data_IF_477328373558
#
_entry.id   IF_477328373558
#
_cell.length_a   1.000
_cell.length_b   1.000
_cell.length_c   1.000
_cell.angle_alpha   90.00
_cell.angle_beta   90.00
_cell.angle_gamma   90.00
#
_symmetry.space_group_name_H-M   'P 1'
#
loop_
_entity.id
_entity.type
_entity.pdbx_description
1 polymer ?
#
# COMPACT_ATOMS: atom_id res chain seq x y z
N UNK A 1 -3.82 41.77 29.18
CA UNK A 1 -5.06 40.63 29.50
C UNK A 1 -4.40 39.50 28.49
N UNK A 2 -4.14 38.01 28.94
CA UNK A 2 -3.44 37.29 28.51
C UNK A 2 -4.63 36.03 28.19
N UNK A 3 -4.62 36.02 26.65
CA UNK A 3 -6.06 34.82 26.21
C UNK A 3 -5.30 33.54 26.18
N UNK A 4 -5.27 32.78 26.47
CA UNK A 4 -4.88 31.03 26.53
C UNK A 4 -6.03 30.73 26.31
N UNK A 5 -5.67 29.81 24.72
CA UNK A 5 -6.70 29.47 24.59
C UNK A 5 -6.65 27.65 24.14
N UNK A 6 -7.39 27.29 25.38
CA UNK A 6 -7.41 25.59 25.42
C UNK A 6 -7.68 24.81 24.47
N UNK A 7 -6.64 23.85 24.07
CA UNK A 7 -6.54 23.07 22.69
C UNK A 7 -7.28 21.55 23.69
N UNK A 8 -8.18 21.21 23.52
CA UNK A 8 -8.76 19.80 23.65
C UNK A 8 -7.93 18.76 22.99
N UNK A 9 -7.34 17.83 24.37
CA UNK A 9 -6.12 17.34 24.32
C UNK A 9 -6.84 15.10 23.84
N UNK A 10 -8.23 15.58 23.81
CA UNK A 10 -8.98 14.01 23.57
C UNK A 10 -8.71 13.54 22.50
N UNK A 11 -8.39 13.97 21.46
CA UNK A 11 -8.39 13.38 19.79
C UNK A 11 -7.27 12.42 19.76
N UNK A 12 -6.15 12.41 20.13
CA UNK A 12 -4.74 12.17 20.05
C UNK A 12 -4.50 10.69 20.41
N UNK A 13 -5.22 10.09 21.26
CA UNK A 13 -4.96 9.05 22.09
C UNK A 13 -5.55 7.65 21.47
N UNK A 14 -6.43 8.20 20.51
CA UNK A 14 -7.39 7.03 19.66
C UNK A 14 -6.81 6.61 18.15
N UNK A 15 -5.91 7.40 17.72
CA UNK A 15 -5.52 7.84 16.80
C UNK A 15 -3.87 6.57 16.86
N UNK A 16 -3.36 6.62 18.02
CA UNK A 16 -1.77 6.32 18.24
C UNK A 16 -2.45 4.58 18.03
N UNK A 17 -3.30 3.99 18.81
CA UNK A 17 -3.26 2.50 19.13
C UNK A 17 -3.37 1.52 18.11
N UNK A 18 -4.02 2.41 16.58
CA UNK A 18 -4.06 1.52 15.34
C UNK A 18 -2.82 1.47 14.73
N UNK A 19 -1.74 2.54 14.51
CA UNK A 19 -0.82 2.48 14.25
C UNK A 19 0.47 2.11 14.81
N UNK A 20 0.34 1.31 15.66
CA UNK A 20 1.17 0.24 16.46
C UNK A 20 1.31 -0.89 16.09
N UNK A 21 0.02 -1.41 16.01
CA UNK A 21 -0.27 -2.86 15.05
C UNK A 21 0.23 -3.21 13.90
N UNK A 22 0.66 -1.99 13.03
CA UNK A 22 0.68 -2.25 11.63
C UNK A 22 2.74 -1.88 11.44
N UNK A 23 3.05 -1.34 12.51
CA UNK A 23 5.21 -1.29 12.92
C UNK A 23 5.33 -2.66 12.97
N UNK A 24 4.52 -3.58 14.06
CA UNK A 24 5.01 -4.83 14.82
C UNK A 24 5.34 -5.91 13.06
N UNK A 25 4.42 -5.49 12.03
CA UNK A 25 4.55 -5.95 10.61
C UNK A 25 6.20 -5.83 9.89
N UNK A 26 5.99 -4.87 10.15
CA UNK A 26 6.89 -3.83 9.04
C UNK A 26 8.65 -4.12 9.90
N UNK A 27 9.44 -5.17 10.61
CA UNK A 27 10.37 -5.27 11.34
C UNK A 27 11.30 -4.48 11.45
N UNK A 28 11.81 -4.22 13.01
CA UNK A 28 12.34 -3.07 13.48
C UNK A 28 13.49 -2.81 13.32
N UNK A 29 13.96 -1.53 12.50
CA UNK A 29 15.01 -0.72 12.34
C UNK A 29 15.03 0.21 13.67
N UNK A 30 15.55 0.21 14.34
CA UNK A 30 15.54 1.65 15.67
C UNK A 30 16.31 2.66 14.76
N UNK A 31 15.62 3.72 14.28
CA UNK A 31 16.41 5.15 14.51
C UNK A 31 15.31 6.09 14.55
N UNK A 32 15.54 6.95 16.31
CA UNK A 32 14.93 7.71 16.41
C UNK A 32 14.63 9.26 15.33
N UNK A 33 13.89 8.61 14.14
CA UNK A 33 13.61 10.15 13.99
C UNK A 33 11.94 10.48 13.63
N UNK A 34 11.81 11.69 13.72
CA UNK A 34 10.32 12.30 13.80
C UNK A 34 9.30 11.29 13.00
N UNK A 35 8.30 11.58 13.20
CA UNK A 35 7.25 10.89 13.31
C UNK A 35 6.92 10.20 11.92
N UNK A 36 6.62 12.21 11.19
CA UNK A 36 6.36 11.69 9.62
C UNK A 36 7.48 11.62 8.87
N UNK A 37 8.85 11.32 9.22
CA UNK A 37 9.82 11.01 8.16
C UNK A 37 9.94 9.77 8.00
N UNK A 38 9.84 8.98 9.42
CA UNK A 38 8.90 7.24 9.03
C UNK A 38 8.16 6.74 7.83
N UNK A 39 6.76 7.48 8.33
CA UNK A 39 5.67 7.10 7.80
C UNK A 39 6.18 7.40 5.90
N UNK A 40 6.82 9.04 5.33
CA UNK A 40 7.06 9.07 4.41
C UNK A 40 7.55 7.77 3.83
N UNK A 41 8.56 7.46 4.20
CA UNK A 41 9.69 6.10 4.04
C UNK A 41 8.81 5.09 3.81
N UNK A 42 7.90 4.53 4.55
CA UNK A 42 7.66 3.66 4.60
C UNK A 42 6.34 3.45 2.93
N UNK A 43 5.34 4.41 3.20
CA UNK A 43 4.90 4.71 1.73
C UNK A 43 5.58 4.86 0.57
N UNK A 44 6.66 5.42 0.96
CA UNK A 44 7.76 5.41 -0.61
C UNK A 44 8.04 3.88 -1.04
N UNK A 45 8.73 3.52 0.19
CA UNK A 45 9.14 1.97 -0.08
C UNK A 45 8.00 0.94 -0.50
N UNK A 46 6.98 0.81 0.20
CA UNK A 46 6.28 -0.03 0.13
C UNK A 46 5.38 -0.27 -1.67
N UNK A 47 5.31 1.39 -1.75
CA UNK A 47 4.74 1.76 -2.73
C UNK A 47 5.98 0.90 -4.19
N UNK A 48 6.91 1.72 -3.87
CA UNK A 48 8.64 1.44 -4.89
C UNK A 48 8.08 -0.58 -4.60
N UNK A 49 8.24 -0.86 -4.31
CA UNK A 49 8.81 -2.15 -4.39
C UNK A 49 7.60 -2.57 -4.52
N UNK A 50 6.23 -2.70 -4.54
CA UNK A 50 4.88 -3.38 -4.94
C UNK A 50 4.43 -3.34 -6.41
N UNK A 51 4.63 -1.88 -6.80
CA UNK A 51 3.98 -1.52 -8.27
C UNK A 51 5.32 -1.39 -9.28
N UNK A 52 6.55 -0.92 -8.57
CA UNK A 52 7.54 -1.04 -9.41
C UNK A 52 8.57 -2.32 -9.47
N UNK A 53 8.80 -3.40 -8.31
CA UNK A 53 9.33 -4.24 -8.44
C UNK A 53 8.14 -5.46 -8.74
N UNK A 54 7.58 -5.62 -7.78
CA UNK A 54 6.47 -7.12 -7.71
C UNK A 54 5.58 -6.83 -8.93
N UNK A 55 5.23 -6.30 -9.47
CA UNK A 55 3.88 -6.40 -10.55
C UNK A 55 4.55 -6.51 -11.96
N UNK A 56 6.00 -6.12 -12.18
CA UNK A 56 6.71 -5.77 -13.37
C UNK A 56 7.27 -7.37 -13.27
N UNK A 57 7.61 -7.84 -12.50
CA UNK A 57 8.04 -9.34 -11.95
C UNK A 57 6.76 -10.23 -12.91
N UNK A 58 5.83 -10.42 -11.61
CA UNK A 58 4.74 -10.99 -12.40
C UNK A 58 4.27 -11.35 -13.72
N UNK A 59 4.33 -10.09 -13.99
CA UNK A 59 3.94 -10.15 -15.71
C UNK A 59 5.36 -10.59 -16.12
N UNK A 60 6.50 -10.20 -16.30
CA UNK A 60 7.70 -11.00 -16.54
C UNK A 60 7.17 -12.37 -16.39
N UNK A 61 6.75 -13.06 -15.48
CA UNK A 61 6.66 -14.25 -15.06
C UNK A 61 5.40 -15.22 -15.86
N UNK A 62 4.25 -14.40 -16.36
CA UNK A 62 3.52 -14.58 -16.97
C UNK A 62 3.70 -14.72 -18.87
N UNK A 63 4.74 -14.01 -18.61
CA UNK A 63 5.05 -13.85 -20.46
C UNK A 63 6.02 -14.75 -20.63
N UNK A 64 6.85 -15.18 -19.73
CA UNK A 64 7.82 -15.71 -20.24
C UNK A 64 8.29 -17.48 -19.90
N UNK A 65 7.65 -17.31 -18.53
CA UNK A 65 7.36 -18.89 -17.80
C UNK A 65 6.32 -19.46 -18.31
N UNK A 66 5.62 -19.48 -19.00
CA UNK A 66 4.67 -19.71 -19.50
C UNK A 66 4.67 -21.62 -19.70
N UNK A 67 6.23 -21.93 -20.25
CA UNK A 67 6.60 -23.20 -20.58
C UNK A 67 6.73 -24.06 -19.33
N UNK A 68 5.88 -23.77 -17.86
CA UNK A 68 6.16 -24.28 -16.95
C UNK A 68 4.77 -24.64 -16.46
N UNK A 69 3.69 -25.22 -17.31
CA UNK A 69 2.44 -25.34 -16.78
C UNK A 69 2.17 -26.59 -15.91
N UNK A 70 1.16 -26.18 -14.68
CA UNK A 70 0.66 -25.32 -14.25
C UNK A 70 1.39 -24.00 -13.26
N UNK A 71 2.92 -24.29 -13.23
CA UNK A 71 3.23 -23.65 -11.80
C UNK A 71 2.90 -21.88 -12.03
N UNK A 72 3.38 -21.83 -13.46
CA UNK A 72 3.78 -20.26 -14.15
C UNK A 72 2.04 -19.56 -13.34
N UNK A 73 1.30 -20.19 -13.59
CA UNK A 73 0.20 -19.15 -13.09
C UNK A 73 0.03 -18.98 -11.59
N UNK A 74 0.06 -19.83 -10.76
CA UNK A 74 0.49 -19.97 -9.20
C UNK A 74 0.98 -19.15 -8.78
N UNK A 75 2.55 -18.91 -9.36
CA UNK A 75 3.51 -17.81 -9.52
C UNK A 75 3.05 -16.43 -9.98
N UNK A 76 2.53 -16.36 -10.97
CA UNK A 76 2.25 -15.34 -11.66
C UNK A 76 1.25 -14.73 -10.70
N UNK A 77 0.22 -15.55 -10.62
CA UNK A 77 -0.98 -14.95 -9.60
C UNK A 77 -0.62 -14.97 -7.91
N UNK A 78 0.21 -15.16 -7.39
CA UNK A 78 0.93 -15.40 -6.02
C UNK A 78 2.01 -13.99 -5.99
N UNK A 79 2.82 -13.92 -7.22
CA UNK A 79 3.45 -12.45 -6.67
C UNK A 79 2.40 -11.44 -7.24
N UNK A 80 1.28 -11.32 -7.99
CA UNK A 80 0.51 -10.11 -7.86
C UNK A 80 -0.52 -9.81 -6.97
N UNK A 81 -0.51 -10.72 -6.27
CA UNK A 81 -1.73 -10.82 -5.35
C UNK A 81 -1.21 -9.82 -4.04
N UNK A 82 0.34 -10.80 -3.71
CA UNK A 82 1.13 -9.88 -2.64
C UNK A 82 1.15 -8.66 -3.26
N UNK A 83 2.06 -8.30 -4.24
CA UNK A 83 1.86 -6.90 -4.84
C UNK A 83 1.16 -5.81 -4.47
N UNK A 84 -0.25 -6.48 -4.84
CA UNK A 84 -1.37 -5.73 -4.40
C UNK A 84 -1.81 -5.56 -3.26
N UNK A 85 -1.40 -6.42 -2.53
CA UNK A 85 -1.58 -6.09 -0.75
C UNK A 85 -0.80 -5.61 -0.08
N UNK A 86 0.55 -5.65 -0.22
CA UNK A 86 1.66 -4.64 -0.21
C UNK A 86 1.40 -2.72 -1.13
N UNK A 87 0.80 -2.94 -1.98
CA UNK A 87 0.76 -1.71 -2.72
C UNK A 87 -0.53 -1.21 -1.66
N UNK A 88 -1.29 -1.90 -1.76
CA UNK A 88 -2.78 -1.07 -0.37
C UNK A 88 -2.55 -0.37 0.36
N UNK A 89 -1.37 -1.54 1.66
CA UNK A 89 -0.99 -0.95 2.51
C UNK A 89 -0.08 0.56 2.32
N UNK A 90 0.87 0.66 1.09
CA UNK A 90 1.34 1.86 0.87
C UNK A 90 0.34 2.76 0.91
N UNK A 91 -0.71 2.59 0.29
CA UNK A 91 -1.84 3.42 0.20
C UNK A 91 -2.55 4.11 1.23
N UNK A 92 -2.28 3.22 2.25
CA UNK A 92 -3.02 3.33 3.79
C UNK A 92 -2.05 4.06 4.24
N UNK A 93 -0.82 3.64 4.13
CA UNK A 93 0.29 4.71 4.92
C UNK A 93 -0.05 6.04 4.55
N UNK A 94 0.11 6.27 3.08
CA UNK A 94 0.24 7.55 2.30
C UNK A 94 -1.10 8.43 2.64
N UNK A 95 -2.59 7.89 2.69
CA UNK A 95 -3.27 8.76 3.66
C UNK A 95 -3.51 9.24 5.00
N UNK A 96 -2.04 8.23 6.03
CA UNK A 96 -2.42 8.65 7.23
C UNK A 96 -1.08 9.79 7.37
N UNK A 97 -0.47 9.68 5.81
CA UNK A 97 0.67 10.76 5.92
C UNK A 97 0.04 11.94 6.03
N UNK A 98 -0.65 11.90 4.88
CA UNK A 98 -2.05 13.10 4.15
C UNK A 98 -2.24 13.79 5.51
N UNK A 99 -3.24 13.32 6.62
CA UNK A 99 -3.74 13.51 7.79
C UNK A 99 -3.18 14.13 8.69
N UNK A 100 -1.77 13.96 8.97
CA UNK A 100 -0.73 14.46 9.53
C UNK A 100 -0.70 15.73 8.94
N UNK A 101 0.07 15.95 7.82
CA UNK A 101 0.78 17.30 6.98
C UNK A 101 0.08 17.86 6.19
N UNK A 102 -1.19 17.24 6.23
CA UNK A 102 -1.78 18.10 4.92
C UNK A 102 -1.22 18.95 3.93
N UNK A 103 -0.34 18.16 3.47
CA UNK A 103 -0.24 18.27 2.19
C UNK A 103 -0.53 18.94 0.81
N UNK A 104 -0.62 19.73 0.50
CA UNK A 104 -1.36 19.80 -1.03
C UNK A 104 -0.71 19.22 -2.05
N UNK A 105 -0.94 17.91 -2.43
CA UNK A 105 -0.33 16.89 -3.50
C UNK A 105 -1.39 16.67 -4.62
N UNK A 106 -2.21 17.33 -4.98
CA UNK A 106 -3.23 16.77 -6.12
C UNK A 106 -2.75 15.86 -6.99
N UNK A 107 -2.48 16.19 -7.84
CA UNK A 107 -1.65 15.54 -8.80
C UNK A 107 -0.82 13.94 -8.44
N UNK A 108 -0.23 13.65 -7.26
CA UNK A 108 0.13 12.76 -6.71
C UNK A 108 -1.16 11.93 -6.46
N UNK A 109 -2.03 12.23 -5.38
CA UNK A 109 -2.90 12.07 -4.94
C UNK A 109 -4.19 11.30 -5.99
N UNK A 110 -4.38 12.00 -6.78
CA UNK A 110 -5.06 11.63 -8.43
C UNK A 110 -4.41 10.55 -9.02
N UNK A 111 -3.70 10.50 -9.20
CA UNK A 111 -2.36 9.07 -9.55
C UNK A 111 -2.58 7.74 -9.21
N UNK A 112 -2.53 8.17 -7.64
CA UNK A 112 -2.68 7.11 -6.53
C UNK A 112 -3.83 6.43 -6.41
N UNK A 113 -4.99 7.49 -6.65
CA UNK A 113 -6.39 6.62 -6.61
C UNK A 113 -6.40 5.81 -8.14
N UNK A 114 -5.84 6.42 -9.39
CA UNK A 114 -5.95 6.36 -10.46
C UNK A 114 -5.39 4.95 -10.67
N UNK A 115 -4.13 4.29 -10.14
CA UNK A 115 -3.73 3.11 -9.84
C UNK A 115 -4.31 2.25 -9.26
N UNK A 116 -4.92 2.49 -7.78
CA UNK A 116 -5.78 1.67 -7.17
C UNK A 116 -6.90 1.25 -7.91
N UNK A 117 -7.67 2.10 -8.50
CA UNK A 117 -8.63 2.02 -9.19
C UNK A 117 -8.59 0.71 -10.37
N UNK A 118 -6.97 1.07 -10.74
CA UNK A 118 -6.49 -0.24 -12.25
C UNK A 118 -6.45 -1.49 -11.96
N UNK A 119 -5.79 -1.44 -10.10
CA UNK A 119 -5.71 -2.56 -9.41
C UNK A 119 -6.94 -3.51 -9.13
N UNK A 120 -7.67 -2.57 -8.75
CA UNK A 120 -8.75 -3.10 -8.25
C UNK A 120 -9.14 -3.93 -9.81
N UNK A 121 -9.87 -3.18 -10.24
CA UNK A 121 -10.70 -3.80 -11.85
C UNK A 121 -9.27 -5.12 -12.45
N UNK A 122 -8.24 -4.89 -12.28
CA UNK A 122 -7.27 -6.19 -12.40
C UNK A 122 -7.94 -7.41 -11.55
N UNK A 123 -8.20 -7.44 -10.49
CA UNK A 123 -8.47 -8.25 -9.20
C UNK A 123 -9.79 -8.70 -9.41
N UNK A 124 -10.53 -8.08 -9.79
CA UNK A 124 -11.83 -8.55 -10.28
C UNK A 124 -12.25 -9.24 -11.87
N UNK A 125 -11.18 -8.77 -12.55
CA UNK A 125 -11.34 -9.69 -14.00
C UNK A 125 -10.26 -10.74 -13.64
N UNK A 126 -9.45 -11.05 -12.65
CA UNK A 126 -8.93 -12.16 -12.27
C UNK A 126 -9.59 -13.25 -11.74
N UNK A 127 -10.69 -12.81 -10.83
CA UNK A 127 -11.72 -13.31 -10.04
C UNK A 127 -12.64 -14.08 -10.98
N UNK A 128 -13.24 -13.04 -12.16
CA UNK A 128 -14.38 -13.40 -13.23
C UNK A 128 -13.47 -14.42 -13.85
N UNK A 129 -12.65 -14.36 -14.29
CA UNK A 129 -12.26 -15.33 -15.36
C UNK A 129 -11.64 -16.77 -14.38
N UNK A 130 -11.44 -17.11 -13.07
CA UNK A 130 -11.52 -18.28 -12.43
C UNK A 130 -12.55 -18.63 -11.89
N UNK A 131 -13.82 -17.88 -11.61
CA UNK A 131 -15.13 -18.13 -12.10
C UNK A 131 -16.02 -18.83 -13.10
N UNK A 132 -15.24 -18.55 -14.53
CA UNK A 132 -15.56 -19.49 -15.64
C UNK A 132 -14.71 -20.26 -16.21
N UNK A 133 -13.72 -20.51 -15.37
CA UNK A 133 -12.25 -21.66 -15.41
C UNK A 133 -12.99 -23.00 -14.61
N UNK A 134 -13.72 -22.45 -13.54
CA UNK A 134 -14.05 -23.70 -12.45
C UNK A 134 -15.84 -23.75 -12.35
N UNK A 135 -16.03 -24.50 -12.81
CA UNK A 135 -17.72 -25.19 -12.55
C UNK A 135 -17.75 -25.45 -11.24
#
# INVERSE_FOLDING_TARGET
MHFCSDVPITNSFFSLKETNKLWLFAGSSSSSSSFPEGLKRTHGALNLFAWGVLLPIGAIVARYCRRWDPLWFYLHAGIQFVGFILGLAGIVAGVSLYNKIQADVPAHRGLGIFVLVLGILQVCAFCFCIAEIMP
#
